data_IF_849729297730
#
_entry.id   IF_849729297730
#
_cell.length_a   1.000
_cell.length_b   1.000
_cell.length_c   1.000
_cell.angle_alpha   90.00
_cell.angle_beta   90.00
_cell.angle_gamma   90.00
#
_symmetry.space_group_name_H-M   'P 1'
#
loop_
_entity.id
_entity.type
_entity.pdbx_description
1 polymer ?
#
# COMPACT_ATOMS: atom_id res chain seq x y z
N UNK A 1 -44.33 8.69 25.80
CA UNK A 1 -43.32 9.87 26.50
C UNK A 1 -41.90 9.16 27.28
N UNK A 2 -40.97 9.41 26.70
CA UNK A 2 -39.49 9.18 27.41
C UNK A 2 -38.66 9.45 25.64
N UNK A 3 -38.30 10.94 25.73
CA UNK A 3 -37.36 11.38 24.49
C UNK A 3 -35.72 10.46 25.32
N UNK A 4 -35.34 10.30 24.02
CA UNK A 4 -33.76 9.79 23.88
C UNK A 4 -33.10 11.18 23.02
N UNK A 5 -32.25 12.11 23.98
CA UNK A 5 -31.35 13.01 23.03
C UNK A 5 -30.44 12.25 22.06
N UNK A 6 -30.46 12.36 20.61
CA UNK A 6 -30.38 11.38 19.70
C UNK A 6 -29.65 12.38 19.00
N UNK A 7 -29.42 13.55 18.94
CA UNK A 7 -29.40 14.80 18.12
C UNK A 7 -27.73 15.13 18.34
N UNK A 8 -26.99 15.35 19.22
CA UNK A 8 -25.84 16.24 19.84
C UNK A 8 -24.57 15.69 19.86
N UNK A 9 -24.48 14.45 18.77
CA UNK A 9 -23.00 14.10 18.64
C UNK A 9 -22.43 14.21 17.34
N UNK A 10 -23.29 15.21 16.37
CA UNK A 10 -22.73 15.10 15.20
C UNK A 10 -22.15 16.74 15.08
N UNK A 11 -21.84 17.57 16.25
CA UNK A 11 -21.63 18.95 16.56
C UNK A 11 -20.51 18.98 17.41
N UNK A 12 -19.50 17.84 17.75
CA UNK A 12 -18.67 18.41 17.67
C UNK A 12 -17.82 18.71 17.47
N UNK A 13 -17.09 20.11 17.59
CA UNK A 13 -16.29 20.17 16.82
C UNK A 13 -14.79 19.85 17.00
N UNK A 14 -14.38 18.89 18.00
CA UNK A 14 -13.15 17.93 17.78
C UNK A 14 -13.36 16.91 17.30
N UNK A 15 -14.85 15.91 17.61
CA UNK A 15 -15.13 14.86 16.36
C UNK A 15 -14.99 14.75 15.15
N UNK A 16 -15.39 16.05 14.29
CA UNK A 16 -15.29 16.24 12.95
C UNK A 16 -14.00 16.92 12.43
N UNK A 17 -12.94 17.46 13.52
CA UNK A 17 -11.53 17.79 13.13
C UNK A 17 -10.53 16.25 13.09
N UNK A 18 -11.08 15.39 14.25
CA UNK A 18 -10.71 13.92 14.19
C UNK A 18 -10.93 13.37 12.68
N UNK A 19 -12.07 13.25 12.60
CA UNK A 19 -12.77 12.97 11.21
C UNK A 19 -12.25 13.24 10.00
N UNK A 20 -12.19 14.62 9.45
CA UNK A 20 -11.49 15.19 8.19
C UNK A 20 -9.67 14.28 9.02
N UNK A 21 -8.78 14.84 9.61
CA UNK A 21 -7.58 14.42 9.97
C UNK A 21 -7.39 12.98 9.83
N UNK A 22 -8.55 12.27 9.81
CA UNK A 22 -8.67 10.59 9.63
C UNK A 22 -8.79 10.46 8.19
N UNK A 23 -9.30 11.08 8.14
CA UNK A 23 -9.80 11.16 6.33
C UNK A 23 -8.70 11.77 5.03
N UNK A 24 -7.91 12.33 5.32
CA UNK A 24 -7.17 13.03 5.10
C UNK A 24 -5.57 11.88 5.19
N UNK A 25 -5.36 11.61 6.22
CA UNK A 25 -4.56 10.98 5.87
C UNK A 25 -4.69 9.75 5.27
N UNK A 26 -5.67 8.63 5.25
CA UNK A 26 -5.88 7.48 4.90
C UNK A 26 -6.35 8.18 3.42
N UNK A 27 -6.78 9.23 2.75
CA UNK A 27 -6.56 9.73 1.43
C UNK A 27 -5.12 9.55 0.49
N UNK A 28 -4.04 9.91 1.45
CA UNK A 28 -2.84 10.78 1.45
C UNK A 28 -2.38 8.95 0.85
N UNK A 29 -2.65 8.41 1.99
CA UNK A 29 -1.81 7.23 1.78
C UNK A 29 -2.69 5.88 0.78
N UNK A 30 -3.87 6.07 0.49
CA UNK A 30 -4.08 5.80 -0.63
C UNK A 30 -4.15 6.26 -2.22
N UNK A 31 -3.64 7.29 -1.72
CA UNK A 31 -2.41 8.04 -3.26
C UNK A 31 -1.10 7.73 -3.45
N UNK A 32 -0.50 7.71 -2.22
CA UNK A 32 0.62 6.86 -2.07
C UNK A 32 0.48 5.20 -2.39
N UNK A 33 -0.04 5.13 -2.44
CA UNK A 33 -0.16 3.16 -3.19
C UNK A 33 -0.39 3.64 -4.36
N UNK A 34 -1.30 4.03 -5.20
CA UNK A 34 -1.86 4.27 -6.81
C UNK A 34 -0.84 4.81 -6.78
N UNK A 35 0.16 5.83 -6.65
CA UNK A 35 1.05 6.38 -6.99
C UNK A 35 2.61 5.52 -6.87
N UNK A 36 2.51 4.52 -6.00
CA UNK A 36 3.73 3.42 -6.03
C UNK A 36 3.52 2.39 -7.99
N UNK A 37 2.41 2.71 -7.58
CA UNK A 37 2.22 1.54 -8.96
C UNK A 37 2.17 1.85 -10.13
N UNK A 38 1.67 3.02 -10.27
CA UNK A 38 2.03 3.81 -11.51
C UNK A 38 3.80 4.21 -11.90
N UNK A 39 4.13 4.58 -10.67
CA UNK A 39 6.13 4.84 -10.92
C UNK A 39 6.85 2.98 -11.76
N UNK A 40 6.17 2.08 -10.88
CA UNK A 40 6.82 0.89 -11.91
C UNK A 40 6.36 0.99 -13.63
N UNK A 41 5.42 0.74 -13.73
CA UNK A 41 4.77 1.03 -15.22
C UNK A 41 5.52 1.75 -15.41
N UNK A 42 6.03 3.25 -15.24
CA UNK A 42 6.52 4.13 -15.95
C UNK A 42 8.21 3.64 -16.13
N UNK A 43 8.58 3.39 -14.75
CA UNK A 43 9.74 2.57 -14.68
C UNK A 43 10.42 1.15 -15.62
N UNK A 44 9.43 1.06 -15.91
CA UNK A 44 9.39 -0.66 -16.73
C UNK A 44 10.43 -0.76 -17.49
N UNK A 45 10.22 0.04 -19.01
CA UNK A 45 10.86 0.28 -19.97
C UNK A 45 12.74 0.43 -19.46
N UNK A 46 12.50 1.21 -19.00
CA UNK A 46 14.45 1.17 -18.12
C UNK A 46 14.94 0.46 -17.38
N UNK A 47 14.11 -0.24 -16.90
CA UNK A 47 14.83 -1.68 -15.94
C UNK A 47 14.70 -2.80 -16.95
N UNK A 48 14.19 -2.98 -18.14
CA UNK A 48 14.27 -4.10 -19.05
C UNK A 48 14.98 -3.76 -20.04
N UNK A 49 15.26 -2.50 -20.14
CA UNK A 49 16.54 -2.18 -21.46
C UNK A 49 17.60 -2.18 -21.20
N UNK A 50 18.44 -3.03 -21.80
CA UNK A 50 19.81 -3.69 -21.27
C UNK A 50 20.96 -2.31 -21.96
N UNK A 51 20.26 -1.43 -22.20
CA UNK A 51 20.93 0.09 -22.61
C UNK A 51 21.08 0.80 -21.64
N UNK A 52 19.95 1.00 -20.52
CA UNK A 52 19.91 1.64 -19.73
C UNK A 52 20.92 1.36 -18.09
N UNK A 53 21.31 2.99 -17.81
CA UNK A 53 21.75 2.56 -16.76
C UNK A 53 21.43 1.75 -15.40
N UNK A 54 20.08 1.90 -15.28
CA UNK A 54 19.52 1.52 -14.53
C UNK A 54 18.65 -0.12 -14.61
N UNK A 55 19.07 -0.80 -15.98
CA UNK A 55 19.50 -2.17 -16.47
C UNK A 55 18.95 -3.28 -15.29
N UNK A 56 18.12 -4.26 -14.89
CA UNK A 56 18.43 -5.23 -13.88
C UNK A 56 18.73 -6.71 -14.96
N UNK A 57 19.81 -6.92 -14.68
CA UNK A 57 20.45 -8.11 -15.33
C UNK A 57 19.58 -9.51 -15.22
N UNK A 58 19.21 -9.79 -16.38
CA UNK A 58 18.04 -10.91 -16.85
C UNK A 58 16.97 -10.55 -16.62
N UNK A 59 16.21 -9.79 -16.46
CA UNK A 59 14.36 -8.80 -16.42
C UNK A 59 14.53 -8.70 -17.62
N UNK A 60 13.35 -9.14 -18.16
CA UNK A 60 12.94 -9.02 -19.38
C UNK A 60 11.23 -8.82 -19.20
N UNK A 61 10.56 -8.54 -20.14
CA UNK A 61 9.53 -7.56 -20.27
C UNK A 61 8.49 -8.72 -19.05
N UNK A 62 8.14 -9.94 -19.47
CA UNK A 62 7.79 -10.89 -19.00
C UNK A 62 8.09 -10.97 -17.42
N UNK A 63 9.31 -11.27 -17.22
CA UNK A 63 9.64 -10.61 -15.38
C UNK A 63 8.89 -9.46 -14.59
N UNK A 64 8.94 -8.39 -15.71
CA UNK A 64 8.31 -7.02 -15.29
C UNK A 64 7.52 -6.83 -15.04
N UNK A 65 6.50 -7.72 -15.81
CA UNK A 65 4.77 -8.20 -16.02
C UNK A 65 4.68 -8.75 -14.68
N UNK A 66 5.30 -9.66 -14.10
CA UNK A 66 5.02 -10.89 -12.74
C UNK A 66 5.36 -9.69 -11.76
N UNK A 67 6.18 -8.79 -11.68
CA UNK A 67 6.95 -7.79 -10.69
C UNK A 67 5.69 -7.24 -10.34
N UNK A 68 4.94 -6.42 -11.12
CA UNK A 68 3.14 -5.97 -11.28
C UNK A 68 2.76 -6.56 -10.75
N UNK A 69 2.21 -7.82 -10.91
CA UNK A 69 0.94 -8.92 -10.67
C UNK A 69 1.47 -8.88 -9.47
N UNK A 70 2.34 -9.43 -8.88
CA UNK A 70 2.55 -10.41 -7.79
C UNK A 70 2.40 -9.09 -6.55
N UNK A 71 2.13 -7.96 -6.39
CA UNK A 71 2.10 -7.08 -5.91
C UNK A 71 0.26 -6.71 -5.92
N UNK A 72 -0.38 -7.04 -6.87
CA UNK A 72 -1.87 -7.01 -7.04
C UNK A 72 -2.31 -8.21 -6.38
N UNK A 73 -1.32 -9.63 -6.65
CA UNK A 73 -1.97 -10.83 -6.18
C UNK A 73 -1.78 -11.05 -4.92
N UNK A 74 -0.67 -10.34 -4.09
CA UNK A 74 -0.21 -10.37 -2.45
C UNK A 74 -1.68 -9.37 -1.74
N UNK A 75 -1.66 -8.12 -2.32
CA UNK A 75 -3.08 -7.22 -1.98
C UNK A 75 -4.01 -7.86 -1.96
N UNK A 76 -4.92 -8.57 -3.44
CA UNK A 76 -5.93 -9.23 -3.11
C UNK A 76 -5.95 -10.65 -2.08
N UNK A 77 -5.04 -11.36 -1.86
CA UNK A 77 -5.00 -12.51 -1.34
C UNK A 77 -5.01 -11.88 0.20
N UNK A 78 -4.36 -11.24 0.51
CA UNK A 78 -4.18 -10.97 1.64
C UNK A 78 -5.30 -9.90 2.36
N UNK A 79 -6.19 -9.04 1.55
CA UNK A 79 -7.15 -7.96 2.19
C UNK A 79 -8.20 -8.86 3.10
N UNK A 80 -8.63 -9.93 2.73
CA UNK A 80 -9.55 -10.83 3.16
C UNK A 80 -9.15 -11.16 4.55
N UNK A 81 -8.33 -11.80 4.65
CA UNK A 81 -7.93 -12.00 6.39
C UNK A 81 -7.31 -10.58 7.15
N UNK A 82 -6.43 -9.77 6.47
CA UNK A 82 -5.89 -8.77 7.13
C UNK A 82 -7.25 -8.07 7.32
N UNK A 83 -8.13 -7.80 6.62
CA UNK A 83 -9.80 -7.29 7.04
C UNK A 83 -10.23 -7.72 8.62
N UNK A 84 -10.10 -9.26 8.69
CA UNK A 84 -10.60 -9.66 9.87
C UNK A 84 -9.39 -9.28 11.16
N UNK A 85 -8.73 -9.65 10.66
CA UNK A 85 -7.59 -9.36 11.76
C UNK A 85 -7.32 -7.24 12.42
N UNK A 86 -7.95 -6.88 11.66
CA UNK A 86 -8.15 -5.26 11.39
C UNK A 86 -9.54 -5.34 12.02
N UNK A 87 -10.59 -5.87 11.92
CA UNK A 87 -11.43 -5.77 13.12
C UNK A 87 -11.46 -6.28 14.63
N UNK A 88 -10.69 -7.24 14.77
CA UNK A 88 -10.73 -7.92 15.97
C UNK A 88 -9.56 -6.94 16.76
N UNK A 89 -8.16 -6.53 16.16
CA UNK A 89 -6.97 -6.05 16.91
C UNK A 89 -7.31 -4.59 16.73
N UNK A 90 -7.87 -3.90 16.50
CA UNK A 90 -8.42 -2.58 16.28
C UNK A 90 -7.84 -2.02 14.85
N UNK A 91 -8.87 -1.15 13.60
CA UNK A 91 -8.44 -0.71 12.68
C UNK A 91 -7.23 -0.01 12.65
N UNK A 92 -6.91 1.09 13.51
CA UNK A 92 -6.21 1.97 13.51
C UNK A 92 -4.46 1.18 13.97
N UNK A 93 -4.39 0.63 14.57
CA UNK A 93 -3.35 -0.92 14.71
C UNK A 93 -2.81 -1.07 13.69
N UNK A 94 -3.58 -1.70 12.90
CA UNK A 94 -3.26 -2.70 11.97
C UNK A 94 -3.01 -1.42 10.59
N UNK A 95 -3.47 -0.64 10.32
CA UNK A 95 -3.14 0.79 9.32
C UNK A 95 -1.93 1.45 9.45
N UNK A 96 -1.52 1.38 10.87
CA UNK A 96 -0.15 1.86 10.73
C UNK A 96 0.98 0.98 10.62
N UNK A 97 1.05 -0.04 10.79
CA UNK A 97 1.65 -1.32 11.05
C UNK A 97 1.88 -1.62 9.18
N UNK A 98 0.67 -1.62 8.58
CA UNK A 98 0.47 -1.93 7.05
C UNK A 98 1.61 -0.90 6.52
N UNK A 99 0.95 0.79 6.79
CA UNK A 99 1.72 1.81 6.21
C UNK A 99 3.22 1.66 6.17
N UNK A 100 4.00 1.44 7.59
CA UNK A 100 5.22 0.60 8.09
C UNK A 100 5.98 -0.05 7.19
N UNK A 101 5.06 -1.13 7.19
CA UNK A 101 5.76 -2.29 5.80
C UNK A 101 5.55 -1.61 4.79
N UNK A 102 5.06 -0.61 3.87
CA UNK A 102 4.33 -0.70 2.73
C UNK A 102 5.72 0.50 2.45
N UNK A 103 6.00 1.10 3.17
CA UNK A 103 6.68 2.65 3.06
C UNK A 103 7.77 1.83 3.26
N UNK A 104 8.63 0.95 4.15
CA UNK A 104 9.81 0.33 4.30
C UNK A 104 10.40 -0.22 3.50
N UNK A 105 9.02 -1.56 2.76
CA UNK A 105 9.68 -1.89 1.60
C UNK A 105 9.60 -1.15 0.10
N UNK A 106 9.02 -0.11 0.22
CA UNK A 106 9.30 0.73 -1.04
C UNK A 106 10.50 1.66 -0.56
N UNK A 107 11.14 1.85 0.20
CA UNK A 107 12.92 2.50 0.22
C UNK A 107 13.78 1.43 -0.20
N UNK A 108 13.13 -0.23 0.13
CA UNK A 108 14.37 -0.91 0.16
C UNK A 108 14.68 -1.49 -1.54
N UNK A 109 12.98 -1.44 -2.05
CA UNK A 109 13.14 -1.56 -3.59
C UNK A 109 13.73 -0.71 -4.42
N UNK A 110 13.84 0.99 -3.62
CA UNK A 110 14.66 1.53 -4.64
C UNK A 110 16.41 1.34 -4.74
N UNK A 111 17.02 0.27 -3.88
CA UNK A 111 18.39 0.22 -4.24
C UNK A 111 18.20 -1.66 -4.29
N UNK A 112 17.59 -2.41 -4.89
CA UNK A 112 17.49 -3.64 -4.93
C UNK A 112 17.64 -3.96 -7.41
N UNK A 113 18.64 -4.12 -7.03
CA UNK A 113 19.07 -4.70 -8.55
C UNK A 113 19.35 -6.35 -9.21
N UNK A 114 18.17 -6.92 -8.31
CA UNK A 114 18.08 -8.46 -9.06
C UNK A 114 16.28 -8.56 -8.99
N UNK A 115 16.13 -9.36 -10.01
CA UNK A 115 14.67 -9.43 -10.18
C UNK A 115 13.84 -10.58 -9.25
N UNK A 116 14.40 -11.51 -8.53
CA UNK A 116 14.05 -11.92 -7.29
C UNK A 116 13.73 -11.37 -6.23
N UNK A 117 14.53 -10.49 -5.77
CA UNK A 117 14.58 -9.53 -4.86
C UNK A 117 13.39 -8.63 -5.10
N UNK A 118 13.36 -8.01 -6.19
CA UNK A 118 12.55 -7.04 -6.57
C UNK A 118 10.47 -7.69 -6.53
N UNK A 119 10.46 -9.54 -6.60
CA UNK A 119 9.74 -9.92 -6.61
C UNK A 119 9.38 -10.29 -5.33
N UNK A 120 10.12 -10.32 -4.50
CA UNK A 120 9.75 -10.27 -2.85
C UNK A 120 9.27 -9.52 -2.23
N UNK A 121 10.19 -7.92 -2.59
CA UNK A 121 9.84 -6.99 -1.73
C UNK A 121 8.69 -5.98 -2.49
N UNK A 122 8.17 -6.68 -3.73
CA UNK A 122 6.96 -5.84 -4.07
C UNK A 122 5.68 -7.20 -3.89
N UNK A 123 5.83 -8.54 -3.00
CA UNK A 123 5.11 -9.05 -1.77
C UNK A 123 5.08 -8.65 -0.92
N UNK A 124 6.21 -8.13 -0.48
CA UNK A 124 5.70 -7.59 0.89
C UNK A 124 5.13 -6.50 1.26
N UNK A 125 5.64 -5.53 0.03
CA UNK A 125 4.58 -4.10 -0.25
C UNK A 125 3.26 -4.33 -0.65
N UNK A 126 3.08 -5.14 -1.22
CA UNK A 126 1.19 -5.69 -1.38
C UNK A 126 0.89 -5.97 -0.23
N UNK A 127 1.57 -7.07 0.52
CA UNK A 127 1.15 -7.33 2.29
C UNK A 127 0.97 -5.56 2.83
N UNK A 128 1.64 -5.25 2.57
CA UNK A 128 1.78 -3.64 3.99
C UNK A 128 0.43 -3.56 2.93
N UNK A 129 0.33 -3.52 1.94
CA UNK A 129 -0.76 -2.44 1.34
C UNK A 129 -2.27 -2.98 1.53
N UNK A 130 -2.41 -3.85 2.12
CA UNK A 130 -3.51 -5.23 2.19
C UNK A 130 -4.00 -4.89 3.88
N UNK A 131 -3.05 -4.05 4.86
CA UNK A 131 -3.48 -3.71 6.08
C UNK A 131 -4.12 -2.89 6.49
#
# INVERSE_FOLDING_TARGET
>A
MLGLPMTNQLSDPDARKQRITALSIISLSSFISAFSGSAFSVAAPVMTNPLSPQHVPGLDEAGMGWIITIYILATAMLQIPFGKISDNYGRKKIYIIGTIIFTSAALVLGFMNSETTLVIFRFVQGAGSAL
#
